data_IF_530688944165
#
_entry.id   IF_530688944165
#
_cell.length_a   1.000
_cell.length_b   1.000
_cell.length_c   1.000
_cell.angle_alpha   90.00
_cell.angle_beta   90.00
_cell.angle_gamma   90.00
#
_symmetry.space_group_name_H-M   'P 1'
#
loop_
_entity.id
_entity.type
_entity.pdbx_description
1 polymer ?
#
# COMPACT_ATOMS: atom_id res chain seq x y z
N UNK A 1 8.07 5.45 5.35
CA UNK A 1 8.87 4.34 5.43
C UNK A 1 8.13 2.92 4.49
N UNK A 2 7.47 3.27 3.44
CA UNK A 2 6.55 2.05 2.81
C UNK A 2 7.38 2.13 1.33
N UNK A 3 7.54 1.18 0.90
CA UNK A 3 8.34 0.60 0.02
C UNK A 3 9.65 1.32 -0.68
N UNK A 4 9.74 2.38 -0.15
CA UNK A 4 11.09 3.17 0.29
C UNK A 4 11.85 2.95 1.38
N UNK A 5 13.32 2.78 0.90
CA UNK A 5 14.01 2.44 1.90
C UNK A 5 14.06 3.78 2.84
N UNK A 6 14.03 3.05 4.45
CA UNK A 6 14.77 4.24 5.54
C UNK A 6 14.91 3.27 6.62
N UNK A 7 15.77 4.13 6.80
CA UNK A 7 16.95 4.23 7.83
C UNK A 7 16.66 4.63 9.09
N UNK A 8 15.34 5.06 9.17
CA UNK A 8 14.65 5.54 10.79
C UNK A 8 13.96 4.18 11.50
N UNK A 9 13.97 4.29 12.19
CA UNK A 9 12.93 3.18 13.03
C UNK A 9 11.30 3.45 13.05
N UNK A 10 10.59 2.16 12.73
CA UNK A 10 10.64 0.83 11.99
C UNK A 10 11.91 0.80 10.90
N UNK A 11 12.58 0.26 10.68
CA UNK A 11 13.56 0.11 9.54
C UNK A 11 13.49 -0.30 8.50
N UNK A 12 13.70 0.13 7.58
CA UNK A 12 13.62 -0.27 6.01
C UNK A 12 14.45 -0.46 5.09
N UNK A 13 15.65 -0.79 5.68
CA UNK A 13 16.52 -0.58 4.54
C UNK A 13 16.57 -1.29 3.28
N UNK A 14 16.17 -1.85 3.27
CA UNK A 14 16.04 -2.92 1.50
C UNK A 14 14.94 -2.52 0.74
N UNK A 15 13.63 -1.39 1.55
CA UNK A 15 12.35 -1.34 0.65
C UNK A 15 11.41 -2.35 0.40
N UNK A 16 11.61 -3.28 1.32
CA UNK A 16 10.73 -4.79 1.39
C UNK A 16 9.00 -4.01 1.86
N UNK A 17 8.27 -4.95 1.36
CA UNK A 17 6.69 -5.02 1.67
C UNK A 17 6.79 -5.11 3.17
N UNK A 18 5.56 -5.03 3.62
CA UNK A 18 5.22 -4.61 4.89
C UNK A 18 4.62 -5.31 5.53
N UNK A 19 5.43 -6.42 5.88
CA UNK A 19 4.94 -7.85 6.58
C UNK A 19 4.69 -7.97 7.97
N UNK A 20 5.22 -6.68 8.62
CA UNK A 20 5.56 -6.59 9.95
C UNK A 20 4.74 -5.18 10.52
N UNK A 21 4.52 -4.51 9.76
CA UNK A 21 3.54 -3.28 10.26
C UNK A 21 4.89 -2.18 10.75
N UNK A 22 5.92 -2.12 9.46
CA UNK A 22 6.99 -0.79 9.73
C UNK A 22 6.17 0.35 9.76
N UNK A 23 4.90 0.82 8.82
CA UNK A 23 4.59 1.84 8.29
C UNK A 23 3.13 1.78 9.44
N UNK A 24 2.57 1.11 9.39
CA UNK A 24 1.01 1.18 9.92
C UNK A 24 0.39 -0.33 10.74
N UNK A 25 0.05 0.08 11.37
CA UNK A 25 -0.66 -0.92 11.96
C UNK A 25 -1.73 -2.31 11.48
N UNK A 26 -1.97 -1.38 10.15
CA UNK A 26 -3.46 -1.95 9.23
C UNK A 26 -2.62 -3.09 8.11
N UNK A 27 -1.58 -3.27 8.36
CA UNK A 27 -0.37 -3.46 7.30
C UNK A 27 -1.17 -4.73 6.92
N UNK A 28 -1.94 -5.70 7.45
CA UNK A 28 -1.89 -7.14 6.93
C UNK A 28 -3.58 -7.10 6.14
N UNK A 29 -4.55 -5.97 6.62
CA UNK A 29 -5.84 -5.90 6.52
C UNK A 29 -5.92 -5.14 5.35
N UNK A 30 -7.58 -4.38 5.01
CA UNK A 30 -7.91 -4.04 3.16
C UNK A 30 -7.58 -2.09 3.62
N UNK A 31 -7.40 -2.42 4.88
CA UNK A 31 -7.19 -0.50 5.50
C UNK A 31 -5.41 -0.28 5.09
N UNK A 32 -4.42 -1.47 4.95
CA UNK A 32 -3.20 -0.90 4.68
C UNK A 32 -2.70 -0.04 3.70
N UNK A 33 -1.51 0.70 3.64
CA UNK A 33 -1.26 1.58 2.71
C UNK A 33 -1.13 1.03 1.38
N UNK A 34 0.26 0.12 2.04
CA UNK A 34 0.62 -0.58 0.44
C UNK A 34 -0.89 -1.64 -0.34
N UNK A 35 -1.64 -2.46 0.45
CA UNK A 35 -3.09 -3.09 -0.01
C UNK A 35 -3.81 -2.46 -0.92
N UNK A 36 -4.02 -1.13 -0.17
CA UNK A 36 -4.50 -0.14 -0.93
C UNK A 36 -3.97 0.27 -2.43
N UNK A 37 -2.78 0.30 -2.36
CA UNK A 37 -1.68 0.41 -3.50
C UNK A 37 -2.04 -0.20 -4.62
N UNK A 38 -1.88 -1.83 -3.58
CA UNK A 38 -1.91 -3.01 -5.16
C UNK A 38 -3.03 -3.06 -5.17
N UNK A 39 -4.23 -2.61 -4.43
CA UNK A 39 -5.87 -2.54 -4.86
C UNK A 39 -5.91 -1.56 -6.23
N UNK A 40 -5.53 -0.81 -6.36
CA UNK A 40 -5.58 0.51 -7.29
C UNK A 40 -5.03 0.40 -8.59
N UNK A 41 -4.08 -0.87 -7.96
CA UNK A 41 -3.13 -1.25 -9.56
C UNK A 41 -3.77 -2.12 -10.12
N UNK A 42 -4.39 -3.08 -9.48
CA UNK A 42 -5.10 -4.27 -9.84
C UNK A 42 -6.52 -3.97 -10.64
N UNK A 43 -7.22 -2.88 -9.63
CA UNK A 43 -8.74 -2.23 -10.72
C UNK A 43 -8.03 -1.28 -12.07
N UNK A 44 -6.89 -0.64 -12.33
CA UNK A 44 -6.32 -0.35 -13.31
C UNK A 44 -6.01 -1.35 -14.06
N UNK A 45 -5.50 -2.31 -13.93
CA UNK A 45 -5.00 -3.28 -15.20
C UNK A 45 -6.80 -4.11 -15.48
N UNK A 46 -7.70 -4.18 -14.62
CA UNK A 46 -9.08 -4.61 -14.86
C UNK A 46 -9.89 -3.73 -15.84
N UNK A 47 -9.01 -2.53 -15.84
CA UNK A 47 -10.28 -1.42 -16.69
C UNK A 47 -11.33 -0.70 -15.79
N UNK A 48 -10.66 -1.36 -14.38
CA UNK A 48 -11.76 -0.72 -13.27
C UNK A 48 -11.57 1.07 -13.38
N UNK A 49 -12.59 1.78 -14.03
CA UNK A 49 -12.20 3.45 -13.79
C UNK A 49 -12.95 4.30 -12.49
N UNK A 50 -11.83 3.91 -11.76
CA UNK A 50 -11.88 4.47 -10.02
C UNK A 50 -12.34 5.56 -10.46
N UNK A 51 -11.96 6.85 -11.81
CA UNK A 51 -12.80 7.93 -11.65
C UNK A 51 -14.53 7.98 -11.71
N UNK A 52 -14.89 6.97 -11.89
CA UNK A 52 -16.35 6.85 -12.02
C UNK A 52 -16.95 6.55 -10.95
N UNK A 53 -16.16 5.79 -9.91
CA UNK A 53 -16.39 5.53 -8.23
C UNK A 53 -16.62 6.94 -7.91
N UNK A 54 -16.04 7.57 -7.65
CA UNK A 54 -15.83 8.62 -6.76
C UNK A 54 -16.92 9.73 -7.11
N UNK A 55 -17.91 9.54 -8.57
CA UNK A 55 -18.45 10.53 -8.82
C UNK A 55 -20.16 10.31 -8.42
N UNK A 56 -20.20 8.85 -7.58
CA UNK A 56 -21.91 8.86 -6.84
C UNK A 56 -22.06 8.65 -4.97
#
# INVERSE_FOLDING_TARGET
PQILQSSLSPQNPNGCFDWWGYGSTNYANKLGPQMIGVKKMIDTVRGINTASVAKK
#
